data_IF_379789691970
#
_entry.id   IF_379789691970
#
_cell.length_a   1.000
_cell.length_b   1.000
_cell.length_c   1.000
_cell.angle_alpha   90.00
_cell.angle_beta   90.00
_cell.angle_gamma   90.00
#
_symmetry.space_group_name_H-M   'P 1'
#
loop_
_entity.id
_entity.type
_entity.pdbx_description
1 polymer ?
#
# COMPACT_ATOMS: atom_id res chain seq x y z
N UNK A 1 7.57 -8.51 -17.57
CA UNK A 1 7.45 -7.82 -16.44
C UNK A 1 5.98 -8.61 -15.82
N UNK A 2 5.69 -9.05 -14.78
CA UNK A 2 4.86 -9.60 -14.05
C UNK A 2 3.88 -7.77 -13.64
N UNK A 3 2.27 -8.27 -13.34
CA UNK A 3 1.67 -7.10 -12.83
C UNK A 3 1.33 -7.34 -11.63
N UNK A 4 1.11 -6.54 -10.94
CA UNK A 4 1.08 -5.88 -9.47
C UNK A 4 0.24 -5.59 -8.98
N UNK A 5 -0.72 -5.20 -8.28
CA UNK A 5 -2.05 -4.80 -7.95
C UNK A 5 -2.02 -4.16 -6.74
N UNK A 6 -2.31 -2.91 -6.10
CA UNK A 6 -2.11 -2.31 -4.97
C UNK A 6 -3.29 -1.60 -4.55
N UNK A 7 -3.78 -2.68 -3.26
CA UNK A 7 -5.16 -2.38 -3.25
C UNK A 7 -4.71 -1.48 -1.32
N UNK A 8 -5.64 -0.65 -1.38
CA UNK A 8 -5.41 0.35 -0.10
C UNK A 8 -6.62 -0.42 0.93
N UNK A 9 -6.46 -0.32 2.29
CA UNK A 9 -7.31 -0.84 2.94
C UNK A 9 -6.90 0.24 4.04
N UNK A 10 -8.10 0.71 4.44
CA UNK A 10 -8.55 1.97 5.58
C UNK A 10 -9.30 1.45 6.63
N UNK A 11 -8.82 1.58 8.43
CA UNK A 11 -9.49 1.14 9.18
C UNK A 11 -11.04 1.77 9.31
N UNK A 12 -12.40 0.89 8.91
CA UNK A 12 -12.94 1.49 9.10
C UNK A 12 -13.66 2.74 7.92
N UNK A 13 -12.87 2.11 6.89
CA UNK A 13 -13.87 2.30 5.13
C UNK A 13 -13.38 1.06 4.49
N UNK A 14 -14.30 1.33 2.92
CA UNK A 14 -13.98 0.06 2.50
C UNK A 14 -12.61 0.25 1.62
N UNK A 15 -12.48 -1.34 1.52
CA UNK A 15 -11.05 -1.50 0.53
C UNK A 15 -11.07 -1.05 -0.95
N UNK A 16 -10.31 -0.17 -1.15
CA UNK A 16 -9.93 0.59 -2.23
C UNK A 16 -9.28 -0.72 -3.26
N UNK A 17 -9.72 -1.44 -4.30
CA UNK A 17 -9.47 -2.08 -5.12
C UNK A 17 -9.17 -1.65 -6.14
N UNK A 18 -7.40 -1.55 -6.78
CA UNK A 18 -6.43 -1.31 -8.09
C UNK A 18 -7.13 -2.44 -9.16
N UNK A 19 -7.88 -1.98 -9.73
CA UNK A 19 -8.14 -2.77 -11.30
C UNK A 19 -6.97 -2.61 -12.11
N UNK A 20 -6.26 -1.76 -11.94
CA UNK A 20 -4.98 -1.75 -13.20
C UNK A 20 -4.12 -2.57 -13.41
N UNK A 21 -3.03 -2.11 -12.11
CA UNK A 21 -1.97 -2.63 -11.27
C UNK A 21 -0.72 -2.37 -11.87
N UNK A 22 0.10 -2.47 -11.99
CA UNK A 22 1.40 -1.90 -12.70
C UNK A 22 1.99 -2.98 -12.80
N UNK A 23 3.04 -3.03 -14.13
CA UNK A 23 4.07 -3.98 -14.82
C UNK A 23 5.32 -3.48 -14.14
N UNK A 24 5.47 -3.85 -13.45
CA UNK A 24 7.12 -4.32 -12.77
C UNK A 24 8.15 -5.17 -12.70
N UNK A 25 8.87 -4.97 -12.35
CA UNK A 25 10.55 -6.29 -12.79
C UNK A 25 10.00 -7.11 -11.83
N UNK A 26 10.05 -6.76 -10.69
CA UNK A 26 9.64 -8.08 -9.16
C UNK A 26 9.13 -7.34 -8.46
N UNK A 27 8.71 -8.57 -7.07
CA UNK A 27 8.06 -7.81 -5.69
C UNK A 27 8.87 -6.64 -5.57
N UNK A 28 9.72 -6.98 -5.28
CA UNK A 28 10.95 -5.78 -4.35
C UNK A 28 10.79 -4.30 -5.13
N UNK A 29 10.47 -4.42 -6.70
CA UNK A 29 10.28 -2.90 -7.21
C UNK A 29 8.46 -2.80 -6.38
N UNK A 30 7.70 -3.68 -6.43
CA UNK A 30 6.59 -3.63 -6.23
C UNK A 30 6.63 -2.53 -4.62
N UNK A 31 7.49 -3.29 -3.72
CA UNK A 31 7.51 -3.27 -2.37
C UNK A 31 8.03 -1.60 -2.63
N UNK A 32 9.01 -0.98 -3.47
CA UNK A 32 9.28 0.46 -3.06
C UNK A 32 7.97 1.50 -3.90
N UNK A 33 7.43 0.86 -4.59
CA UNK A 33 6.35 1.42 -4.96
C UNK A 33 5.19 1.71 -4.14
N UNK A 34 5.30 0.22 -3.31
CA UNK A 34 4.22 0.80 -2.03
C UNK A 34 4.76 1.81 -0.87
N UNK A 35 5.48 1.30 -0.93
CA UNK A 35 6.42 2.43 0.17
C UNK A 35 6.13 3.81 -0.12
N UNK A 36 6.39 4.28 -1.38
CA UNK A 36 6.64 5.76 -1.76
C UNK A 36 5.56 6.08 -1.63
N UNK A 37 4.22 5.41 -1.94
CA UNK A 37 2.56 5.44 -2.11
C UNK A 37 2.35 5.54 -0.50
N UNK A 38 2.62 4.69 0.06
CA UNK A 38 1.89 4.51 1.22
C UNK A 38 2.29 6.27 2.44
N UNK A 39 3.67 6.29 2.01
CA UNK A 39 4.07 7.49 2.77
C UNK A 39 3.11 9.20 1.88
N UNK A 40 3.20 8.87 0.38
CA UNK A 40 2.46 9.87 0.15
C UNK A 40 0.77 10.16 0.72
N UNK A 41 -0.14 8.87 0.98
CA UNK A 41 -1.19 8.49 1.71
C UNK A 41 -0.83 8.88 3.19
N UNK A 42 -0.01 8.82 3.91
CA UNK A 42 0.08 9.13 5.64
C UNK A 42 0.37 10.59 5.45
N UNK A 43 1.13 11.01 4.79
CA UNK A 43 1.55 12.70 4.63
C UNK A 43 -0.41 13.16 4.36
N UNK A 44 -0.72 12.86 3.06
CA UNK A 44 -2.20 13.63 3.15
C UNK A 44 -3.43 13.37 4.74
N UNK A 45 -3.61 11.86 5.12
CA UNK A 45 -3.84 11.56 6.34
C UNK A 45 -3.54 12.33 7.37
N UNK A 46 -2.39 12.68 7.82
CA UNK A 46 -1.89 13.67 8.82
C UNK A 46 -2.25 15.15 8.47
N UNK A 47 -1.60 15.26 7.74
CA UNK A 47 -2.36 16.82 7.18
C UNK A 47 -4.00 17.25 7.42
N UNK A 48 -5.13 16.14 7.24
CA UNK A 48 -5.96 15.80 7.62
C UNK A 48 -6.81 15.76 8.83
N UNK A 49 -5.72 14.85 10.10
CA UNK A 49 -5.86 14.86 11.38
C UNK A 49 -6.87 13.61 11.20
N UNK A 50 -6.62 12.64 10.28
CA UNK A 50 -7.11 11.12 9.90
C UNK A 50 -6.11 10.19 10.16
N UNK A 51 -5.22 9.91 10.04
CA UNK A 51 -3.73 9.29 10.27
C UNK A 51 -4.44 8.00 10.75
N UNK A 52 -4.44 6.83 10.50
CA UNK A 52 -4.45 5.29 11.15
C UNK A 52 -2.93 4.58 11.07
N UNK A 53 -2.12 4.07 12.01
CA UNK A 53 -1.73 3.50 11.68
C UNK A 53 -1.58 2.19 11.10
N UNK A 54 -2.41 1.40 11.66
CA UNK A 54 -3.22 0.26 11.00
C UNK A 54 -3.22 0.17 9.53
N UNK A 55 -3.72 1.57 8.82
CA UNK A 55 -3.87 1.65 7.38
C UNK A 55 -2.42 0.96 6.23
N UNK A 56 -2.87 0.25 5.23
CA UNK A 56 -1.90 -0.42 4.52
C UNK A 56 -2.25 -0.50 3.32
N UNK A 57 -1.06 -0.52 2.29
CA UNK A 57 -1.26 -1.00 0.66
C UNK A 57 -0.87 -3.05 0.78
N UNK A 58 -2.18 -3.41 0.40
CA UNK A 58 -1.88 -4.35 0.12
C UNK A 58 -1.64 -5.22 -1.43
N UNK A 59 -0.23 -5.85 -1.66
CA UNK A 59 -0.15 -5.83 -3.06
C UNK A 59 -0.22 -7.36 -3.12
N UNK A 60 -1.01 -7.43 -4.45
CA UNK A 60 -1.43 -8.82 -5.16
C UNK A 60 -0.99 -9.12 -6.41
N UNK A 61 -1.03 -10.53 -6.81
CA UNK A 61 -1.06 -11.12 -8.16
C UNK A 61 -2.31 -10.78 -8.56
N UNK A 62 -1.91 -11.34 -10.10
CA UNK A 62 -3.61 -11.32 -10.90
C UNK A 62 -4.30 -12.50 -10.33
N UNK A 63 -4.78 -13.33 -9.62
CA UNK A 63 -5.18 -13.95 -8.68
C UNK A 63 -5.43 -13.54 -7.55
N UNK A 64 -5.67 -12.45 -7.33
CA UNK A 64 -5.27 -11.79 -5.63
C UNK A 64 -4.66 -12.28 -4.97
N UNK A 65 -4.00 -13.01 -4.77
CA UNK A 65 -2.94 -13.51 -3.76
C UNK A 65 -2.58 -12.45 -3.63
N UNK A 66 -2.29 -12.60 -1.96
CA UNK A 66 -1.63 -11.49 -1.46
C UNK A 66 -0.30 -11.58 -1.11
N UNK A 67 0.85 -11.09 -1.97
CA UNK A 67 1.99 -11.23 -2.10
C UNK A 67 2.76 -10.42 -0.67
N UNK A 68 2.60 -9.06 -0.17
CA UNK A 68 2.97 -8.52 1.00
C UNK A 68 2.24 -7.70 1.06
N UNK A 69 2.32 -6.97 2.22
CA UNK A 69 1.86 -5.52 2.70
C UNK A 69 2.36 -4.55 3.50
N UNK A 70 2.58 -3.43 2.74
CA UNK A 70 3.17 -2.07 3.82
C UNK A 70 2.26 -1.28 4.52
N UNK A 71 2.76 -1.25 5.71
CA UNK A 71 1.72 0.08 6.72
C UNK A 71 2.01 1.16 6.77
N UNK A 72 1.33 1.81 6.74
CA UNK A 72 1.61 3.09 6.57
C UNK A 72 2.86 3.65 8.00
N UNK A 73 2.67 3.56 9.06
CA UNK A 73 3.38 3.90 10.67
C UNK A 73 4.68 2.94 9.76
N UNK A 74 5.15 1.72 9.35
CA UNK A 74 6.08 1.12 8.98
C UNK A 74 6.94 2.06 7.92
N UNK A 75 6.11 2.57 6.81
CA UNK A 75 6.99 3.43 5.81
C UNK A 75 7.25 4.41 6.55
N UNK A 76 6.98 5.29 7.21
CA UNK A 76 7.24 6.32 7.98
C UNK A 76 7.79 6.18 8.74
N UNK A 77 8.66 5.16 9.41
CA UNK A 77 9.52 5.12 10.50
C UNK A 77 8.81 4.94 11.94
N UNK A 78 7.91 4.95 12.37
CA UNK A 78 7.01 5.11 13.61
C UNK A 78 6.64 3.70 14.43
N UNK A 79 6.95 2.53 13.49
CA UNK A 79 6.96 1.04 14.31
C UNK A 79 8.53 0.54 13.96
N UNK A 80 9.18 0.31 15.19
CA UNK A 80 10.68 -0.39 15.60
C UNK A 80 9.93 -2.08 15.36
#
# INVERSE_FOLDING_TARGET
MPIYFFNVFKENAPKVIDEEGAHLTDLRAAISFAVLSARSHAADDVLRGQFKSRDRIEIVDGDGTLLHSVRFDEAIGLCS
#
